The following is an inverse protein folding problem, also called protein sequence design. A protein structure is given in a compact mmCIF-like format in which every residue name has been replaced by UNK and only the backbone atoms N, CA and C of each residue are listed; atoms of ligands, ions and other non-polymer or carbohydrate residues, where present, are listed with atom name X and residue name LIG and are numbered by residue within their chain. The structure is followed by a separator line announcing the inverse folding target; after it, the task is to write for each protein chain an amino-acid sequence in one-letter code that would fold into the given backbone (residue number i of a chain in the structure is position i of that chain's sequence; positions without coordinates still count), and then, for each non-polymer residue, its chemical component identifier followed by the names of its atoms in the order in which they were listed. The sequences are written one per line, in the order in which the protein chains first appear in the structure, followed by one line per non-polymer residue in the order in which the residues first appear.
data_IF_334923056901
#
_entry.id   IF_334923056901
#
_cell.length_a   1.000
_cell.length_b   1.000
_cell.length_c   1.000
_cell.angle_alpha   90.00
_cell.angle_beta   90.00
_cell.angle_gamma   90.00
#
_symmetry.space_group_name_H-M   'P 1'
#
loop_
_entity.id
_entity.type
_entity.pdbx_description
1 polymer ?
#
# COMPACT_ATOMS: atom_id res chain seq x y z
N UNK A 1 -20.82 8.30 -13.95
CA UNK A 1 -21.24 8.06 -12.58
C UNK A 1 -19.42 7.72 -12.00
N UNK A 2 -18.61 7.55 -10.74
CA UNK A 2 -17.78 6.92 -10.44
C UNK A 2 -17.69 5.51 -10.27
N UNK A 3 -17.20 4.67 -10.34
CA UNK A 3 -17.23 2.99 -9.16
C UNK A 3 -16.43 3.53 -8.23
N UNK A 4 -16.85 2.63 -7.13
CA UNK A 4 -16.42 2.42 -5.69
C UNK A 4 -16.40 1.22 -5.83
N UNK A 5 -15.06 0.40 -5.65
CA UNK A 5 -14.94 -0.80 -4.99
C UNK A 5 -14.01 -0.92 -3.75
N UNK A 6 -14.72 -1.74 -2.64
CA UNK A 6 -14.18 -1.62 -0.85
C UNK A 6 -13.73 -3.02 -1.11
N UNK A 7 -12.80 -3.19 -0.31
CA UNK A 7 -12.41 -4.84 0.05
C UNK A 7 -11.56 -4.35 1.37
N UNK A 8 -11.18 -5.92 2.35
CA UNK A 8 -11.39 -5.30 3.90
C UNK A 8 -10.06 -7.07 3.65
N UNK A 9 -9.41 -6.89 4.76
CA UNK A 9 -8.55 -8.39 4.94
C UNK A 9 -7.81 -7.97 6.21
N UNK A 10 -7.67 -9.21 7.05
CA UNK A 10 -6.82 -9.01 8.50
C UNK A 10 -5.35 -9.69 7.63
N UNK A 11 -4.55 -8.93 8.21
CA UNK A 11 -2.55 -9.62 8.28
C UNK A 11 -2.15 -9.37 9.67
N UNK A 12 -1.81 -10.80 9.93
CA UNK A 12 -0.85 -11.50 10.53
C UNK A 12 0.62 -10.62 11.32
N UNK A 13 0.26 -9.33 10.88
CA UNK A 13 1.71 -8.78 11.37
C UNK A 13 1.34 -7.53 12.34
N UNK A 14 1.92 -6.76 13.49
CA UNK A 14 1.72 -5.15 14.04
C UNK A 14 1.28 -4.48 12.36
N UNK A 15 0.47 -3.43 12.61
CA UNK A 15 -0.12 -2.68 11.98
C UNK A 15 0.92 -1.83 11.50
N UNK A 16 1.85 -1.29 11.73
CA UNK A 16 2.91 -0.80 11.49
C UNK A 16 3.49 -1.11 10.03
N UNK A 17 3.71 -2.62 10.26
CA UNK A 17 4.49 -3.26 8.90
C UNK A 17 3.28 -2.84 7.43
N UNK A 18 2.31 -2.99 7.78
CA UNK A 18 1.37 -2.26 6.61
C UNK A 18 1.60 -0.84 6.20
N UNK A 19 1.70 0.08 6.86
CA UNK A 19 1.69 1.38 7.02
C UNK A 19 2.91 1.66 6.12
N UNK A 20 4.21 0.93 6.82
CA UNK A 20 5.65 1.38 5.97
C UNK A 20 5.77 1.11 4.94
N UNK A 21 5.05 -0.42 4.45
CA UNK A 21 5.04 -0.77 3.13
C UNK A 21 3.92 0.31 2.14
N UNK A 22 3.02 0.74 2.62
CA UNK A 22 1.93 1.76 2.05
C UNK A 22 3.47 2.65 1.99
N UNK A 23 4.15 3.33 1.99
CA UNK A 23 4.67 4.43 1.64
C UNK A 23 6.34 4.21 1.33
N UNK A 24 6.59 2.95 1.58
CA UNK A 24 7.64 2.58 0.15
C UNK A 24 7.47 2.18 -1.12
N UNK A 25 7.90 2.89 -2.14
CA UNK A 25 7.84 2.70 -3.09
C UNK A 25 8.67 2.13 -3.65
N UNK A 26 10.14 1.60 -3.21
CA UNK A 26 11.05 1.35 -3.47
C UNK A 26 10.70 -0.37 -3.91
N UNK A 27 10.25 -0.87 -2.34
CA UNK A 27 9.68 -2.05 -2.47
C UNK A 27 8.66 -2.90 -4.08
N UNK A 28 7.99 -1.94 -4.58
CA UNK A 28 7.31 -2.32 -5.46
C UNK A 28 7.64 -3.21 -6.77
N UNK A 29 9.46 -2.26 -7.80
CA UNK A 29 10.16 -3.32 -8.51
C UNK A 29 10.46 -4.65 -7.93
N UNK A 30 11.02 -4.82 -6.39
CA UNK A 30 10.97 -6.08 -6.40
C UNK A 30 9.91 -6.74 -5.84
N UNK A 31 8.62 -6.38 -4.88
CA UNK A 31 8.35 -7.28 -4.27
C UNK A 31 6.75 -8.02 -5.36
N UNK A 32 6.89 -7.08 -6.48
CA UNK A 32 5.90 -7.46 -7.35
C UNK A 32 6.75 -7.43 -8.82
N UNK A 33 7.36 -7.54 -9.23
CA UNK A 33 8.04 -8.11 -10.59
C UNK A 33 7.38 -9.13 -11.61
N UNK A 34 6.81 -9.78 -10.77
CA UNK A 34 6.00 -10.40 -11.64
C UNK A 34 4.38 -10.60 -11.54
N UNK A 35 3.86 -9.55 -11.29
CA UNK A 35 2.69 -9.13 -11.11
C UNK A 35 2.17 -8.59 -12.06
N UNK A 36 1.14 -8.62 -12.19
CA UNK A 36 0.15 -7.30 -13.46
C UNK A 36 0.43 -6.39 -13.55
N UNK A 37 1.41 -6.00 -12.27
CA UNK A 37 1.76 -4.15 -12.67
C UNK A 37 2.92 -3.67 -13.60
N UNK A 38 3.41 -4.88 -13.60
CA UNK A 38 4.54 -5.13 -15.18
C UNK A 38 3.60 -4.87 -16.42
N UNK A 39 2.28 -5.58 -16.41
CA UNK A 39 1.57 -5.41 -17.88
C UNK A 39 1.13 -3.96 -18.38
N UNK A 40 1.15 -3.04 -17.66
CA UNK A 40 0.94 -1.50 -17.26
C UNK A 40 1.97 -0.80 -17.65
N UNK A 41 3.61 -1.34 -18.07
CA UNK A 41 4.09 -0.50 -18.74
C UNK A 41 4.71 0.76 -17.50
N UNK A 42 4.82 0.04 -16.67
CA UNK A 42 5.56 0.40 -14.99
C UNK A 42 6.94 0.69 -15.72
N UNK A 43 7.96 1.39 -15.09
CA UNK A 43 8.95 1.40 -15.29
C UNK A 43 9.62 1.29 -14.00
N UNK A 44 10.75 -0.12 -13.80
CA UNK A 44 10.71 -0.32 -12.92
C UNK A 44 12.21 -0.36 -12.38
N UNK A 45 12.35 0.76 -12.70
CA UNK A 45 13.44 1.79 -12.18
C UNK A 45 12.95 2.35 -10.06
N UNK A 46 13.99 2.30 -9.94
CA UNK A 46 13.80 2.66 -8.31
C UNK A 46 13.35 4.19 -8.49
N UNK A 47 11.92 4.61 -7.60
CA UNK A 47 12.51 5.84 -7.70
C UNK A 47 13.40 6.56 -6.52
N UNK A 48 13.68 7.68 -6.74
CA UNK A 48 14.12 9.07 -5.73
C UNK A 48 13.26 9.44 -5.06
N UNK A 49 13.42 8.46 -3.88
CA UNK A 49 12.22 9.10 -2.24
C UNK A 49 12.75 10.26 -1.60
N UNK A 50 11.61 10.98 -1.56
CA UNK A 50 11.92 12.01 -0.95
C UNK A 50 10.73 12.45 0.01
N UNK A 51 10.84 12.71 1.25
CA UNK A 51 9.15 13.07 2.02
C UNK A 51 9.09 14.32 2.91
N UNK A 52 8.42 14.28 3.03
CA UNK A 52 8.26 15.93 3.87
C UNK A 52 6.72 15.65 5.33
N UNK A 53 6.93 16.07 6.29
CA UNK A 53 6.41 15.99 7.05
C UNK A 53 5.03 17.59 6.68
N UNK A 54 3.86 16.83 7.06
CA UNK A 54 2.85 18.27 6.25
C UNK A 54 1.73 17.92 7.58
N UNK A 55 0.45 19.00 7.19
CA UNK A 55 -0.20 19.41 8.34
C UNK A 55 -1.32 18.35 9.04
N UNK A 56 -1.38 17.35 8.19
CA UNK A 56 -2.21 15.81 8.03
C UNK A 56 -1.05 14.56 8.72
N UNK A 57 -0.45 14.74 8.68
CA UNK A 57 1.26 13.39 8.48
C UNK A 57 2.06 13.67 7.23
N UNK A 58 2.31 12.85 6.45
CA UNK A 58 3.79 12.28 5.30
C UNK A 58 2.95 12.80 3.77
N UNK A 59 3.82 13.27 3.17
CA UNK A 59 3.73 13.21 2.04
C UNK A 59 4.89 13.00 1.37
N UNK A 60 5.03 11.75 0.48
CA UNK A 60 6.02 10.47 -0.16
C UNK A 60 5.84 10.95 -1.70
N UNK A 61 7.53 11.30 -2.00
CA UNK A 61 7.58 11.85 -3.32
C UNK A 61 8.49 10.40 -4.13
N UNK A 62 7.94 10.27 -5.08
CA UNK A 62 8.97 8.89 -5.52
C UNK A 62 9.47 9.55 -7.25
N UNK A 63 10.42 10.14 -7.09
CA UNK A 63 10.08 10.62 -8.57
C UNK A 63 11.09 9.59 -9.41
N UNK A 64 10.81 8.92 -10.53
CA UNK A 64 11.40 8.75 -11.71
C UNK A 64 12.44 9.26 -13.19
N UNK A 65 12.89 8.67 -13.42
CA UNK A 65 14.03 9.13 -14.61
C UNK A 65 12.91 10.11 -15.74
N UNK A 66 12.02 10.14 -15.47
CA UNK A 66 11.14 11.13 -16.61
C UNK A 66 10.69 11.79 -15.66
N UNK A 67 10.83 12.28 -14.91
CA UNK A 67 10.99 13.53 -13.93
C UNK A 67 9.47 13.75 -13.20
N UNK A 68 8.60 13.04 -13.39
CA UNK A 68 7.15 12.23 -12.62
C UNK A 68 8.01 11.83 -11.99
N UNK A 69 7.15 12.30 -10.76
CA UNK A 69 7.03 11.96 -9.01
C UNK A 69 5.63 11.33 -8.78
N UNK A 70 5.37 10.09 -8.12
CA UNK A 70 4.19 9.61 -7.68
C UNK A 70 4.30 10.35 -6.19
N UNK A 71 3.26 10.85 -6.12
CA UNK A 71 3.26 11.16 -4.61
C UNK A 71 2.08 10.19 -3.92
N UNK A 72 2.43 9.75 -2.51
CA UNK A 72 1.73 8.59 -1.66
C UNK A 72 1.14 9.67 -0.42
N UNK A 73 0.40 9.55 0.04
CA UNK A 73 0.18 10.56 1.20
C UNK A 73 0.11 9.79 2.87
N UNK A 74 -0.09 9.85 3.74
CA UNK A 74 0.29 8.99 5.15
C UNK A 74 -0.24 10.14 5.94
N UNK A 75 -1.84 9.89 6.13
CA UNK A 75 -2.62 10.61 7.32
C UNK A 75 -2.52 10.25 8.71
N UNK A 76 -2.22 10.65 9.44
CA UNK A 76 -2.11 10.48 10.86
C UNK A 76 -3.62 9.99 11.14
N UNK A 77 -3.85 9.10 12.34
CA UNK A 77 -2.95 8.31 12.57
C UNK A 77 -2.60 6.69 11.59
N UNK A 78 -3.45 6.74 10.76
CA UNK A 78 -3.37 5.12 10.24
C UNK A 78 -3.99 5.21 9.02
N UNK A 79 -4.34 6.44 8.01
CA UNK A 79 -4.65 5.91 6.52
C UNK A 79 -3.74 6.35 5.57
N UNK A 80 -3.77 5.66 4.20
CA UNK A 80 -2.83 5.67 3.60
C UNK A 80 -3.61 6.64 2.29
N UNK A 81 -3.31 7.54 1.26
CA UNK A 81 -3.77 7.71 0.21
C UNK A 81 -2.69 7.72 -1.05
N UNK A 82 -3.32 6.59 -2.11
CA UNK A 82 -2.46 6.49 -3.09
C UNK A 82 -3.03 6.61 -4.34
N UNK A 83 -3.03 7.21 -5.82
CA UNK A 83 -2.93 7.32 -6.73
C UNK A 83 -3.15 5.48 -7.60
N UNK A 84 -3.45 4.77 -7.48
CA UNK A 84 -3.81 3.05 -7.99
C UNK A 84 -2.96 3.74 -9.72
N UNK A 85 -2.22 2.71 -10.28
CA UNK A 85 -2.25 2.22 -11.63
C UNK A 85 -3.89 1.83 -12.29
N UNK A 86 -3.94 2.88 -13.38
CA UNK A 86 -5.01 1.90 -14.16
C UNK A 86 -5.64 0.46 -14.58
N UNK A 87 -6.21 -0.30 -14.42
CA UNK A 87 -6.38 -1.74 -14.56
C UNK A 87 -6.24 -1.78 -16.15
N UNK A 88 -6.12 -1.20 -17.06
CA UNK A 88 -5.78 -0.93 -18.54
C UNK A 88 -6.01 0.38 -19.00
N UNK A 89 -4.84 0.49 -20.46
CA UNK A 89 -5.04 1.34 -20.81
C UNK A 89 -6.07 2.50 -21.25
N UNK A 90 -7.16 1.60 -21.40
CA UNK A 90 -8.85 1.98 -22.22
C UNK A 90 -9.49 3.08 -20.55
N UNK A 91 -8.87 2.59 -19.55
CA UNK A 91 -9.82 2.48 -18.33
C UNK A 91 -8.86 3.75 -17.48
N UNK A 92 -10.02 4.23 -16.84
CA UNK A 92 -9.21 5.17 -16.12
C UNK A 92 -8.29 4.84 -15.02
N UNK A 93 -7.71 6.21 -14.51
CA UNK A 93 -7.19 6.35 -12.96
C UNK A 93 -8.04 5.65 -11.74
N UNK A 94 -7.27 4.95 -10.76
CA UNK A 94 -8.60 5.42 -9.17
C UNK A 94 -7.30 5.68 -8.31
N UNK A 95 -7.92 6.51 -7.60
CA UNK A 95 -7.61 6.56 -6.10
C UNK A 95 -8.06 5.90 -4.96
N UNK A 96 -7.21 5.19 -4.38
CA UNK A 96 -6.95 4.47 -3.11
C UNK A 96 -6.76 4.73 -1.24
N UNK A 97 -7.76 5.01 -0.74
CA UNK A 97 -7.48 4.78 0.64
C UNK A 97 -7.82 3.46 1.47
N UNK A 98 -6.90 3.75 1.85
CA UNK A 98 -6.66 2.47 2.88
C UNK A 98 -6.79 2.82 4.39
N UNK A 99 -7.08 2.33 5.26
CA UNK A 99 -7.15 1.99 6.93
C UNK A 99 -6.28 0.87 6.93
N UNK A 100 -5.44 0.77 8.40
CA UNK A 100 -5.18 0.13 8.83
C UNK A 100 -5.02 0.36 10.59
N UNK A 101 -6.15 -0.90 10.77
CA UNK A 101 -6.98 -0.63 11.71
C UNK A 101 -6.01 -1.51 12.72
N UNK A 102 -5.33 -1.67 14.04
CA UNK A 102 -5.16 -2.59 14.63
C UNK A 102 -6.39 -3.39 15.56
N UNK A 103 -5.93 -4.68 15.50
CA UNK A 103 -7.12 -5.85 16.15
C UNK A 103 -6.08 -6.12 17.51
N UNK A 104 -4.80 -6.13 17.56
CA UNK A 104 -4.40 -6.45 18.48
C UNK A 104 -2.96 -5.84 18.29
N UNK A 105 -1.17 -6.34 19.01
CA UNK A 105 0.02 -6.13 18.64
C UNK A 105 0.66 -6.34 17.70
N UNK A 106 -0.11 -8.03 16.79
CA UNK A 106 0.44 -9.23 16.11
C UNK A 106 -0.60 -8.90 14.62
N UNK A 107 -1.35 -8.23 14.68
CA UNK A 107 -2.65 -8.46 13.46
C UNK A 107 -3.42 -6.86 13.73
N UNK A 108 -3.72 -6.79 12.62
CA UNK A 108 -4.90 -5.75 12.25
C UNK A 108 -5.52 -5.86 10.90
N UNK A 109 -6.58 -5.23 10.76
CA UNK A 109 -7.92 -5.40 9.87
C UNK A 109 -7.21 -4.46 8.56
N UNK A 110 -7.52 -4.26 7.69
CA UNK A 110 -7.24 -3.16 6.49
C UNK A 110 -8.78 -2.71 5.80
N UNK A 111 -9.32 -1.84 5.86
CA UNK A 111 -10.15 -1.47 5.02
C UNK A 111 -9.42 -0.30 3.58
N UNK A 112 -10.22 -0.76 3.04
CA UNK A 112 -9.76 -0.55 1.63
C UNK A 112 -10.73 0.13 0.77
N UNK A 113 -10.77 1.44 0.09
CA UNK A 113 -11.72 1.79 -0.78
C UNK A 113 -10.98 2.60 -1.95
N UNK A 114 -11.54 1.83 -2.74
CA UNK A 114 -10.85 2.68 -4.11
C UNK A 114 -11.84 3.13 -4.95
N UNK A 115 -12.00 4.62 -5.42
CA UNK A 115 -12.54 5.18 -6.62
C UNK A 115 -11.91 5.12 -7.61
N UNK A 116 -12.82 4.75 -8.28
CA UNK A 116 -12.44 4.47 -9.98
C UNK A 116 -13.26 5.49 -11.02
N UNK A 117 -12.44 6.07 -11.66
CA UNK A 117 -13.09 7.26 -12.42
C UNK A 117 -13.58 6.71 -13.68
N UNK A 118 -14.54 6.03 -13.98
CA UNK A 118 -14.98 5.20 -15.01
C UNK A 118 -16.67 5.66 -15.03
N UNK A 119 -16.69 5.30 -15.95
CA UNK A 119 -18.35 5.98 -16.77
C UNK A 119 -18.69 5.08 -18.35
N UNK A 120 -20.27 5.18 -18.07
CA UNK A 120 -21.14 4.16 -19.11
C UNK A 120 -20.15 2.68 -19.16
N UNK A 121 -20.15 2.28 -20.44
CA UNK A 121 -19.72 1.12 -20.83
C UNK A 121 -18.54 1.00 -20.48
N UNK A 122 -17.50 1.27 -20.25
CA UNK A 122 -16.70 1.39 -19.49
C UNK A 122 -16.57 1.16 -17.83
N UNK A 123 -17.44 1.65 -17.29
CA UNK A 123 -18.36 1.04 -15.91
C UNK A 123 -18.56 -0.26 -15.75
N UNK A 124 -19.58 -0.70 -16.67
CA UNK A 124 -20.00 -1.35 -16.85
C UNK A 124 -19.27 -3.19 -17.33
N UNK A 125 -17.60 -2.59 -17.82
CA UNK A 125 -17.07 -3.70 -17.98
C UNK A 125 -16.24 -3.77 -16.83
N UNK A 126 -15.81 -2.64 -16.23
CA UNK A 126 -15.17 -2.76 -15.18
C UNK A 126 -15.98 -3.90 -13.75
N UNK A 127 -17.31 -3.63 -13.81
CA UNK A 127 -18.09 -4.24 -13.03
C UNK A 127 -18.51 -5.67 -12.90
N UNK A 128 -17.94 -6.20 -14.49
CA UNK A 128 -18.20 -7.05 -14.85
C UNK A 128 -16.58 -8.51 -14.76
N UNK A 129 -15.69 -7.40 -14.83
CA UNK A 129 -14.51 -7.86 -14.24
C UNK A 129 -14.06 -8.34 -12.68
N UNK A 130 -14.25 -7.31 -12.19
CA UNK A 130 -14.27 -7.30 -10.60
C UNK A 130 -15.41 -8.89 -10.22
N UNK A 131 -16.88 -8.48 -10.53
CA UNK A 131 -17.19 -9.62 -10.73
C UNK A 131 -16.81 -11.45 -10.59
N UNK A 132 -15.97 -11.68 -12.16
CA UNK A 132 -15.65 -12.51 -12.87
C UNK A 132 -14.03 -12.88 -11.80
N UNK A 133 -13.07 -11.42 -11.32
CA UNK A 133 -12.09 -11.63 -10.48
C UNK A 133 -12.74 -12.43 -9.02
N UNK A 134 -13.70 -11.72 -8.57
CA UNK A 134 -14.33 -12.05 -6.94
C UNK A 134 -14.64 -13.96 -7.55
N UNK A 135 -15.37 -13.88 -8.16
CA UNK A 135 -15.82 -15.60 -9.23
C UNK A 135 -14.52 -16.25 -8.72
N UNK A 136 -13.49 -15.34 -9.32
CA UNK A 136 -12.07 -16.47 -9.22
C UNK A 136 -11.52 -16.53 -7.80
N UNK A 137 -11.38 -15.36 -7.28
CA UNK A 137 -10.68 -15.79 -6.06
C UNK A 137 -11.61 -16.36 -5.21
N UNK A 138 -12.70 -16.50 -4.72
CA UNK A 138 -13.68 -17.25 -3.89
C UNK A 138 -13.80 -18.74 -4.01
N UNK A 139 -12.95 -18.91 -5.33
CA UNK A 139 -12.88 -20.78 -5.78
C UNK A 139 -11.00 -20.91 -4.94
N UNK A 140 -10.24 -20.35 -5.16
CA UNK A 140 -9.22 -20.45 -4.50
C UNK A 140 -8.33 -20.46 -2.81
N UNK A 141 -7.59 -20.79 -2.33
CA UNK A 141 -6.94 -20.72 -1.61
C UNK A 141 -6.77 -19.47 -1.21
N UNK A 142 -7.00 -18.48 -0.03
CA UNK A 142 -7.08 -17.30 0.65
C UNK A 142 -5.66 -16.62 0.10
N UNK A 143 -4.84 -15.52 0.28
CA UNK A 143 -3.87 -15.34 -0.07
C UNK A 143 -3.38 -15.30 0.98
N UNK A 144 -3.90 -15.54 2.51
CA UNK A 144 -3.10 -15.36 4.03
C UNK A 144 -2.77 -17.11 3.62
N UNK A 145 -3.34 -17.66 3.16
CA UNK A 145 -3.11 -19.55 3.26
C UNK A 145 -1.90 -19.77 2.29
N UNK A 146 -1.99 -19.20 1.08
CA UNK A 146 -0.66 -19.06 -0.10
C UNK A 146 0.58 -18.33 0.68
N UNK A 147 0.13 -17.36 1.03
CA UNK A 147 1.56 -16.53 2.07
C UNK A 147 1.83 -17.34 2.86
N UNK A 148 1.06 -17.92 3.63
CA UNK A 148 1.62 -19.09 4.94
C UNK A 148 1.91 -20.34 4.16
N UNK A 149 1.60 -20.43 3.30
CA UNK A 149 2.94 -21.68 2.28
C UNK A 149 3.78 -21.54 1.59
N UNK A 150 4.07 -20.40 1.38
CA UNK A 150 5.02 -19.82 0.47
C UNK A 150 6.11 -19.41 2.09
N UNK A 151 6.05 -18.97 2.92
CA UNK A 151 6.57 -18.67 4.22
C UNK A 151 7.30 -19.90 5.04
N UNK A 152 6.29 -20.87 4.76
CA UNK A 152 6.80 -22.01 5.11
C UNK A 152 7.96 -22.72 3.99
N UNK A 153 7.75 -22.12 2.66
CA UNK A 153 8.88 -22.73 2.29
C UNK A 153 8.18 -24.16 1.34
N UNK A 154 6.83 -24.66 1.36
CA UNK A 154 6.15 -25.05 0.71
C UNK A 154 5.96 -24.90 -0.80
N UNK A 155 6.28 -23.63 -1.27
CA UNK A 155 5.71 -22.85 -2.30
C UNK A 155 6.89 -21.82 -2.75
N UNK A 156 7.18 -21.51 -3.95
CA UNK A 156 7.90 -20.02 -4.23
C UNK A 156 6.57 -19.54 -4.49
N UNK A 157 6.76 -18.06 -4.32
CA UNK A 157 5.93 -16.73 -4.45
C UNK A 157 5.98 -16.26 -6.01
N UNK A 158 7.41 -16.78 -6.95
CA UNK A 158 7.61 -16.17 -7.65
C UNK A 158 6.88 -17.66 -8.90
N UNK A 159 6.70 -18.76 -8.16
CA UNK A 159 5.75 -20.00 -8.83
C UNK A 159 4.85 -19.75 -8.94
N UNK A 160 4.03 -19.06 -8.26
CA UNK A 160 2.48 -18.97 -8.20
C UNK A 160 1.92 -18.33 -9.49
N UNK A 161 1.09 -19.48 -10.12
CA UNK A 161 0.65 -18.84 -11.34
C UNK A 161 -0.10 -17.55 -11.13
N UNK A 162 -0.37 -16.90 -12.40
CA UNK A 162 -1.39 -15.31 -11.97
C UNK A 162 -2.91 -15.49 -11.98
N UNK A 163 -3.12 -15.10 -10.94
CA UNK A 163 -4.12 -14.97 -10.04
C UNK A 163 -4.62 -13.33 -9.85
N UNK A 164 -5.94 -12.81 -9.81
CA UNK A 164 -6.33 -11.41 -9.61
C UNK A 164 -5.80 -10.59 -8.41
N UNK A 165 -5.51 -11.62 -7.05
CA UNK A 165 -4.69 -11.41 -5.85
C UNK A 165 -3.48 -11.79 -5.78
N UNK A 166 -2.58 -11.23 -6.49
CA UNK A 166 -0.96 -12.10 -6.72
C UNK A 166 -0.33 -11.08 -6.12
N UNK A 167 -0.49 -9.62 -6.08
CA UNK A 167 -0.42 -8.39 -5.22
C UNK A 167 -0.49 -8.81 -4.00
N UNK A 168 -1.67 -9.07 -3.55
CA UNK A 168 -2.14 -9.13 -1.92
C UNK A 168 -1.20 -10.32 -1.37
N UNK A 169 -1.05 -11.30 -2.47
CA UNK A 169 -0.08 -12.65 -2.06
C UNK A 169 1.20 -12.07 -1.35
N UNK A 170 1.65 -11.35 -2.13
CA UNK A 170 3.34 -10.55 -2.30
C UNK A 170 3.54 -10.00 -1.27
N UNK A 171 2.09 -8.87 -0.31
CA UNK A 171 2.55 -8.09 0.14
C UNK A 171 2.28 -9.30 1.51
N UNK A 172 1.52 -9.92 1.89
CA UNK A 172 1.78 -10.84 2.81
C UNK A 172 2.78 -11.80 2.97
N UNK A 173 3.03 -12.15 1.99
CA UNK A 173 4.84 -12.55 2.06
C UNK A 173 5.72 -11.95 2.83
N UNK A 174 5.60 -10.68 2.15
CA UNK A 174 6.81 -9.36 2.16
C UNK A 174 6.41 -9.13 3.72
N UNK A 175 5.25 -8.99 4.06
CA UNK A 175 5.22 -8.18 5.99
C UNK A 175 5.09 -9.13 6.74
N UNK A 176 4.33 -10.11 6.77
CA UNK A 176 4.56 -11.09 7.57
C UNK A 176 5.68 -11.79 8.28
N UNK A 177 6.50 -12.08 6.68
CA UNK A 177 7.49 -12.82 6.65
C UNK A 177 8.97 -12.12 7.44
N UNK A 178 8.49 -11.27 7.73
CA UNK A 178 9.42 -9.72 8.54
C UNK A 178 9.42 -9.89 10.14
N UNK A 179 8.49 -11.18 10.87
CA UNK A 179 7.66 -11.29 11.46
C UNK A 179 6.45 -10.83 12.05
N UNK A 180 5.31 -10.71 13.17
CA UNK A 180 4.35 -10.19 13.41
C UNK A 180 4.67 -8.97 14.51
N UNK A 181 6.05 -8.56 15.10
CA UNK A 181 6.75 -7.38 15.23
C UNK A 181 8.13 -7.83 14.93
N UNK A 182 8.80 -7.03 14.09
CA UNK A 182 10.28 -6.72 13.29
C UNK A 182 10.93 -6.61 14.47
N UNK A 183 12.11 -7.25 13.81
CA UNK A 183 13.17 -6.69 15.19
C UNK A 183 14.07 -5.59 14.17
N UNK A 184 13.46 -4.21 14.68
CA UNK A 184 13.93 -2.95 14.14
C UNK A 184 15.68 -2.73 14.86
N UNK A 185 16.13 -3.56 15.92
CA UNK A 185 17.47 -3.29 15.93
C UNK A 185 18.66 -3.93 14.70
N UNK A 186 17.91 -5.28 14.07
CA UNK A 186 18.56 -5.46 13.05
C UNK A 186 18.03 -5.09 11.79
N UNK A 187 17.93 -3.96 11.76
CA UNK A 187 17.23 -3.06 10.75
C UNK A 187 18.93 -2.44 9.83
N UNK A 188 18.31 -2.25 8.63
CA UNK A 188 19.24 -1.99 8.09
C UNK A 188 18.94 -0.67 6.82
N UNK A 189 18.39 0.56 7.60
CA UNK A 189 17.90 1.90 6.87
C UNK A 189 18.63 2.48 6.36
N UNK A 190 17.83 2.38 4.65
CA UNK A 190 19.04 3.20 3.32
C UNK A 190 18.30 4.34 2.84
N UNK A 191 18.71 5.26 2.15
CA UNK A 191 18.20 6.02 0.96
C UNK A 191 16.77 6.19 0.56
N UNK A 192 16.20 4.83 0.41
CA UNK A 192 14.90 4.80 -0.43
C UNK A 192 13.71 4.83 1.34
N UNK A 193 14.16 4.49 2.23
CA UNK A 193 13.47 4.48 3.30
C UNK A 193 13.06 5.65 3.98
N UNK A 194 13.72 7.37 3.39
CA UNK A 194 13.48 8.34 3.93
C UNK A 194 11.80 8.56 4.45
N UNK A 195 11.20 8.24 3.73
CA UNK A 195 9.46 8.19 4.41
C UNK A 195 9.16 6.96 5.84
N UNK A 196 9.21 6.14 5.40
CA UNK A 196 9.80 5.45 6.78
C UNK A 196 10.11 6.36 8.07
N UNK A 197 11.25 6.59 7.66
CA UNK A 197 12.46 7.01 8.61
C UNK A 197 11.15 8.72 9.21
N UNK A 198 11.04 9.42 8.39
CA UNK A 198 10.13 10.72 8.77
C UNK A 198 8.75 9.93 9.55
N UNK A 199 7.86 9.23 9.01
CA UNK A 199 6.63 8.67 9.61
C UNK A 199 7.15 8.17 11.05
N UNK A 200 8.54 7.31 11.67
CA UNK A 200 8.57 6.50 12.92
C UNK A 200 9.55 8.06 13.60
N UNK A 201 9.87 9.28 12.91
CA UNK A 201 10.12 9.74 13.99
C UNK A 201 9.04 10.61 14.53
N UNK A 202 7.76 10.63 13.21
CA UNK A 202 6.84 11.56 13.81
C UNK A 202 5.82 10.86 14.50
N UNK A 203 5.86 9.59 14.72
CA UNK A 203 4.92 8.45 15.83
C UNK A 203 5.88 8.47 17.13
N UNK A 204 7.01 8.09 16.95
CA UNK A 204 8.12 8.63 18.47
C UNK A 204 7.48 9.64 18.87
N UNK A 205 7.75 11.20 18.25
CA UNK A 205 7.20 12.49 18.79
C UNK A 205 5.97 12.40 19.34
N UNK A 206 5.26 11.80 19.05
CA UNK A 206 3.99 11.53 19.32
C UNK A 206 3.40 10.98 20.45
N UNK A 207 3.99 9.55 20.37
CA UNK A 207 3.70 8.62 21.90
C UNK A 207 4.84 9.31 22.61
N UNK A 208 6.15 10.18 22.49
CA UNK A 208 6.89 10.81 23.51
C UNK A 208 5.46 11.62 24.27
N UNK A 209 5.25 11.94 23.71
CA UNK A 209 4.49 13.62 24.00
C UNK A 209 2.97 12.89 24.52
N UNK A 210 2.60 11.81 24.42
CA UNK A 210 1.40 11.10 25.12
C UNK A 210 2.23 10.58 26.28
N UNK A 211 2.65 10.00 26.52
CA UNK A 211 3.58 9.51 27.23
C UNK A 211 4.23 10.44 29.11
N UNK A 212 4.35 11.46 27.84
CA UNK A 212 4.74 12.97 29.29
C UNK A 212 3.23 14.17 29.31
N UNK A 213 2.40 13.51 29.12
CA UNK A 213 0.87 13.86 29.21
C UNK A 213 0.97 15.51 28.72
N UNK A 214 1.67 15.43 27.40
CA UNK A 214 1.88 16.80 26.60
C UNK A 214 1.23 16.91 25.30
N UNK A 215 0.50 17.82 25.10
CA UNK A 215 0.27 18.34 24.10
C UNK A 215 0.17 17.40 22.77
N UNK A 216 -0.90 16.68 22.10
CA UNK A 216 -0.50 16.27 20.53
C UNK A 216 -0.11 17.31 19.69
N UNK A 217 0.39 17.06 18.76
CA UNK A 217 -0.30 17.71 17.39
C UNK A 217 -1.71 17.52 16.81
N UNK A 218 -1.87 18.43 16.43
CA UNK A 218 -3.18 18.51 15.80
C UNK A 218 -3.32 18.63 14.71
N UNK A 219 -3.47 17.06 14.12
CA UNK A 219 -3.47 16.76 12.28
C UNK A 219 -4.49 17.23 11.81
N UNK A 220 -4.69 18.17 10.74
CA UNK A 220 -5.22 18.90 9.56
C UNK A 220 -6.14 17.77 8.72
N UNK A 221 -7.48 17.76 8.13
CA UNK A 221 -8.39 17.49 7.01
C UNK A 221 -7.12 18.12 6.06
N UNK A 222 -6.76 17.31 4.87
CA UNK A 222 -6.73 18.10 4.11
C UNK A 222 -7.49 18.37 3.04
N UNK A 223 -7.24 19.79 2.28
CA UNK A 223 -8.62 20.11 1.64
C UNK A 223 -8.70 19.17 0.10
N UNK A 224 -7.47 18.88 -0.59
CA UNK A 224 -7.14 18.29 -1.97
C UNK A 224 -5.95 17.28 -1.49
N UNK A 225 -5.77 16.20 -2.01
CA UNK A 225 -4.59 15.48 -2.08
C UNK A 225 -3.66 15.59 -3.44
N UNK A 226 -2.74 15.79 -3.58
CA UNK A 226 -1.97 15.78 -5.14
C UNK A 226 -1.22 14.40 -4.82
N UNK A 227 -2.12 13.76 -6.15
CA UNK A 227 -1.32 12.18 -6.20
C UNK A 227 0.25 12.67 -7.42
N UNK A 228 -0.08 13.59 -8.24
CA UNK A 228 1.29 13.30 -8.96
C UNK A 228 1.77 14.87 -8.95
N UNK A 229 3.23 14.98 -9.05
CA UNK A 229 3.60 16.51 -9.26
C UNK A 229 5.08 16.22 -10.05
N UNK A 230 4.58 17.40 -11.00
CA UNK A 230 5.67 17.86 -12.52
C UNK A 230 5.46 17.05 -13.67
N UNK A 231 3.96 17.53 -13.90
CA UNK A 231 3.82 17.47 -15.39
C UNK A 231 3.82 18.97 -15.61
#
# INVERSE_FOLDING_TARGET
MNEIDVGTYIRHCNFFNTLENGIDQAHVPFTHAKSNFTKFGLNWDIPKITAEETDYGVAMYGTRANGVARVNHYLMPNILYIKGSPESAKEGWREAFAWRVPVDDVSHRSFNIALVHVSGDAALRFRERQRLQEETISKLPSAHVMAAAALAGHLSVHDIEERPDLVNIQDHVAQEGQGAIPNREAERLGRSDTAIILMRQIWRRELRALAEGKPLKKWSRPGRLVATSGV
#
